data_IF_822051038577
#
_entry.id   IF_822051038577
#
_cell.length_a   1.000
_cell.length_b   1.000
_cell.length_c   1.000
_cell.angle_alpha   90.00
_cell.angle_beta   90.00
_cell.angle_gamma   90.00
#
_symmetry.space_group_name_H-M   'P 1'
#
loop_
_entity.id
_entity.type
_entity.pdbx_description
1 polymer ?
#
# COMPACT_ATOMS: atom_id res chain seq x y z
N UNK A 1 -31.92 24.79 -20.27
CA UNK A 1 -33.50 26.14 -20.51
C UNK A 1 -33.75 26.55 -19.48
N UNK A 2 -33.99 26.13 -18.29
CA UNK A 2 -34.95 27.01 -16.61
C UNK A 2 -34.20 28.51 -16.82
N UNK A 3 -32.61 28.61 -16.74
CA UNK A 3 -31.68 29.36 -16.36
C UNK A 3 -31.53 30.35 -17.42
N UNK A 4 -31.79 30.07 -18.63
CA UNK A 4 -32.12 30.69 -19.88
C UNK A 4 -33.27 31.25 -19.90
N UNK A 5 -34.60 30.90 -19.57
CA UNK A 5 -35.63 31.59 -19.48
C UNK A 5 -36.07 32.19 -18.47
N UNK A 6 -35.17 32.11 -17.53
CA UNK A 6 -35.29 32.57 -16.15
C UNK A 6 -34.44 34.00 -16.93
N UNK A 7 -33.72 34.21 -17.48
CA UNK A 7 -32.75 35.31 -17.66
C UNK A 7 -33.57 36.10 -18.86
N UNK A 8 -33.86 35.93 -19.51
CA UNK A 8 -35.15 36.48 -20.67
C UNK A 8 -36.41 36.79 -19.95
N UNK A 9 -36.61 36.58 -18.91
CA UNK A 9 -38.08 36.76 -18.42
C UNK A 9 -37.72 38.30 -17.29
N UNK A 10 -36.30 38.13 -16.58
CA UNK A 10 -35.75 39.24 -16.25
C UNK A 10 -35.54 40.29 -17.12
N UNK A 11 -34.76 39.85 -18.03
CA UNK A 11 -34.78 40.93 -19.17
C UNK A 11 -35.91 41.37 -19.77
N UNK A 12 -36.95 40.99 -20.02
CA UNK A 12 -38.54 40.88 -20.46
C UNK A 12 -39.09 42.18 -19.58
N UNK A 13 -38.86 42.13 -17.91
CA UNK A 13 -39.52 42.65 -17.07
C UNK A 13 -38.35 44.22 -16.73
N UNK A 14 -37.24 44.33 -17.08
CA UNK A 14 -36.57 44.96 -17.15
C UNK A 14 -36.67 45.98 -18.33
N UNK A 15 -37.01 45.92 -19.28
CA UNK A 15 -37.32 46.65 -20.31
C UNK A 15 -38.80 47.50 -20.05
N UNK A 16 -39.66 46.10 -19.65
CA UNK A 16 -41.38 46.90 -19.21
C UNK A 16 -41.20 48.34 -18.01
N UNK A 17 -40.01 48.55 -17.36
CA UNK A 17 -40.21 48.72 -16.32
C UNK A 17 -39.26 50.44 -16.52
N UNK A 18 -38.36 50.05 -17.31
CA UNK A 18 -37.76 51.15 -17.25
C UNK A 18 -37.65 51.86 -18.33
N UNK A 19 -38.42 51.91 -19.26
CA UNK A 19 -38.81 52.33 -20.71
C UNK A 19 -37.96 53.10 -21.87
N UNK A 20 -36.93 51.67 -21.42
CA UNK A 20 -35.24 51.93 -22.38
C UNK A 20 -35.70 51.04 -23.73
N UNK A 21 -35.41 51.98 -25.11
CA UNK A 21 -35.83 51.09 -26.16
C UNK A 21 -34.11 50.98 -26.43
N UNK A 22 -34.54 49.03 -26.25
CA UNK A 22 -33.19 48.36 -26.20
C UNK A 22 -33.52 47.08 -26.63
N UNK A 23 -32.77 46.12 -27.26
CA UNK A 23 -32.35 44.70 -27.22
C UNK A 23 -31.47 44.25 -26.82
N UNK A 24 -31.75 43.25 -25.78
CA UNK A 24 -30.96 42.56 -24.82
C UNK A 24 -30.18 41.43 -26.29
N UNK A 25 -29.16 41.56 -26.30
CA UNK A 25 -28.62 40.11 -26.56
C UNK A 25 -28.62 39.20 -26.61
N UNK A 26 -29.34 38.13 -27.48
CA UNK A 26 -29.61 36.59 -27.40
C UNK A 26 -28.63 35.66 -26.58
N UNK A 27 -29.23 35.39 -25.50
CA UNK A 27 -28.26 34.51 -24.76
C UNK A 27 -27.72 33.59 -25.60
N UNK A 28 -26.04 32.84 -25.56
CA UNK A 28 -25.20 32.55 -26.40
C UNK A 28 -26.00 31.27 -26.39
N UNK A 29 -25.35 30.44 -27.68
CA UNK A 29 -26.01 28.82 -28.09
C UNK A 29 -25.24 28.24 -27.56
N UNK A 30 -25.93 27.37 -26.94
CA UNK A 30 -25.59 26.52 -25.89
C UNK A 30 -24.18 25.67 -26.66
N UNK A 31 -23.18 25.10 -26.34
CA UNK A 31 -21.93 24.49 -27.20
C UNK A 31 -22.74 23.13 -27.09
N UNK A 32 -22.43 22.63 -28.33
CA UNK A 32 -23.21 20.99 -28.96
C UNK A 32 -22.60 20.50 -27.51
N UNK A 33 -23.27 19.54 -27.01
CA UNK A 33 -22.54 19.03 -25.92
C UNK A 33 -22.22 17.43 -26.56
N UNK A 34 -21.24 16.77 -26.14
CA UNK A 34 -20.81 15.54 -26.77
C UNK A 34 -21.75 14.45 -26.44
N UNK A 35 -21.67 13.84 -28.14
CA UNK A 35 -22.77 12.61 -28.03
C UNK A 35 -22.46 11.67 -27.16
N UNK A 36 -23.43 10.87 -26.73
CA UNK A 36 -23.30 9.81 -25.57
C UNK A 36 -21.93 8.82 -26.36
N UNK A 37 -21.73 8.49 -27.98
CA UNK A 37 -21.18 7.78 -28.40
C UNK A 37 -19.57 8.41 -28.29
N UNK A 38 -19.41 9.68 -28.90
CA UNK A 38 -18.28 10.77 -28.56
C UNK A 38 -17.55 10.19 -26.62
N UNK A 39 -18.69 10.20 -25.65
CA UNK A 39 -17.99 9.98 -24.56
C UNK A 39 -17.25 8.81 -24.29
N UNK A 40 -18.36 8.00 -24.72
CA UNK A 40 -17.51 6.01 -25.11
C UNK A 40 -17.12 6.28 -25.30
N UNK A 41 -16.03 6.80 -26.92
CA UNK A 41 -15.38 6.75 -27.65
C UNK A 41 -13.77 6.85 -26.86
N UNK A 42 -14.00 8.44 -26.29
CA UNK A 42 -13.00 9.05 -25.48
C UNK A 42 -12.50 8.50 -24.29
N UNK A 43 -13.71 7.72 -23.41
CA UNK A 43 -13.71 7.05 -22.39
C UNK A 43 -12.94 5.47 -23.05
N UNK A 44 -13.49 5.11 -23.71
CA UNK A 44 -12.52 3.87 -24.60
C UNK A 44 -11.27 3.76 -24.76
N UNK A 45 -10.62 5.35 -25.50
CA UNK A 45 -9.12 5.27 -25.26
C UNK A 45 -8.51 6.12 -24.30
N UNK A 46 -9.62 6.35 -23.07
CA UNK A 46 -8.65 6.62 -21.93
C UNK A 46 -8.36 5.04 -21.57
N UNK A 47 -9.34 4.28 -21.88
CA UNK A 47 -8.65 2.71 -21.25
C UNK A 47 -7.78 2.31 -21.95
N UNK A 48 -7.36 2.20 -22.83
CA UNK A 48 -6.72 1.82 -23.75
C UNK A 48 -5.36 2.82 -23.36
N UNK A 49 -5.32 3.82 -22.98
CA UNK A 49 -3.96 4.38 -22.45
C UNK A 49 -4.04 3.54 -21.38
N UNK A 50 -4.71 2.87 -20.50
CA UNK A 50 -4.17 2.20 -19.10
C UNK A 50 -3.57 0.65 -19.49
N UNK A 51 -4.09 -0.05 -20.57
CA UNK A 51 -3.65 -0.97 -20.67
C UNK A 51 -2.30 -1.51 -20.77
N UNK A 52 -1.70 -0.93 -20.91
CA UNK A 52 0.10 -0.79 -20.21
C UNK A 52 0.45 -0.98 -19.04
N UNK A 53 -0.23 -0.37 -18.48
CA UNK A 53 -0.12 -0.49 -17.02
C UNK A 53 -0.48 -1.38 -16.47
N UNK A 54 -1.69 -1.77 -16.50
CA UNK A 54 -2.88 -2.71 -16.20
C UNK A 54 -1.91 -4.34 -16.34
N UNK A 55 -1.59 -4.31 -17.86
CA UNK A 55 -0.43 -5.29 -18.30
C UNK A 55 0.94 -5.28 -17.07
N UNK A 56 1.27 -4.35 -17.03
CA UNK A 56 3.00 -4.38 -15.92
C UNK A 56 2.39 -4.72 -14.86
N UNK A 57 1.15 -4.45 -14.35
CA UNK A 57 0.56 -4.35 -13.12
C UNK A 57 0.54 -6.54 -12.94
N UNK A 58 -0.25 -6.88 -13.64
CA UNK A 58 -0.41 -8.26 -13.99
C UNK A 58 0.08 -9.23 -14.30
N UNK A 59 1.41 -8.93 -14.75
CA UNK A 59 2.76 -9.26 -15.36
C UNK A 59 3.69 -9.06 -14.23
N UNK A 60 3.13 -8.96 -13.00
CA UNK A 60 4.20 -8.99 -12.12
C UNK A 60 3.90 -10.08 -10.97
N UNK A 61 5.03 -10.70 -11.00
CA UNK A 61 5.08 -12.33 -9.86
C UNK A 61 6.06 -11.85 -9.08
N UNK A 62 6.15 -12.97 -7.80
CA UNK A 62 7.24 -12.97 -6.94
C UNK A 62 7.56 -14.79 -6.22
N UNK A 63 8.32 -14.81 -5.57
CA UNK A 63 8.92 -15.74 -4.51
C UNK A 63 8.23 -16.32 -3.50
N UNK A 64 8.51 -14.95 -2.74
CA UNK A 64 8.05 -14.82 -1.51
C UNK A 64 6.46 -13.30 -1.35
N UNK A 65 5.77 -14.08 -1.06
CA UNK A 65 4.27 -12.84 -0.94
C UNK A 65 4.18 -12.36 0.23
N UNK A 66 3.58 -11.34 0.72
CA UNK A 66 2.86 -10.82 1.54
C UNK A 66 1.38 -10.36 1.41
N UNK A 67 0.62 -11.07 1.81
CA UNK A 67 -0.91 -10.48 1.99
C UNK A 67 -1.26 -9.81 3.51
N UNK A 68 -1.22 -8.54 3.06
CA UNK A 68 -2.07 -7.72 4.39
C UNK A 68 -3.90 -7.00 4.03
N UNK A 69 -4.58 -7.33 4.96
CA UNK A 69 -5.41 -6.87 4.95
C UNK A 69 -5.95 -5.85 6.02
N UNK A 70 -7.01 -4.37 5.35
CA UNK A 70 -7.20 -3.39 6.02
C UNK A 70 -8.73 -2.91 5.97
N UNK A 71 -9.04 -2.51 7.03
CA UNK A 71 -10.53 -1.82 7.25
C UNK A 71 -10.53 -0.10 7.16
N UNK A 72 -9.24 0.22 7.01
CA UNK A 72 -8.77 1.55 7.28
C UNK A 72 -9.53 2.39 5.65
N UNK A 73 -9.44 1.63 4.69
CA UNK A 73 -9.30 2.33 3.45
C UNK A 73 -10.70 2.11 2.74
N UNK A 74 -11.62 0.83 3.77
CA UNK A 74 -12.98 1.20 2.94
C UNK A 74 -14.09 1.97 3.56
N UNK A 75 -13.49 2.43 4.85
CA UNK A 75 -13.72 3.71 6.15
C UNK A 75 -13.64 4.68 4.72
N UNK A 76 -12.91 5.01 3.88
CA UNK A 76 -12.52 6.42 3.21
C UNK A 76 -13.46 6.10 1.88
N UNK A 77 -14.33 5.11 1.60
CA UNK A 77 -15.26 4.94 0.26
C UNK A 77 -16.57 6.32 0.56
N UNK A 78 -16.64 6.93 -0.38
CA UNK A 78 -17.58 8.04 -0.34
C UNK A 78 -18.59 7.64 -1.31
N UNK A 79 -20.08 8.05 -1.48
CA UNK A 79 -20.87 8.30 -2.26
C UNK A 79 -21.71 6.50 -2.53
N UNK A 80 -21.88 6.12 -3.80
CA UNK A 80 -22.59 4.83 -3.80
C UNK A 80 -22.06 3.74 -3.21
N UNK A 81 -20.23 3.64 -2.82
CA UNK A 81 -19.50 3.04 -2.76
C UNK A 81 -19.01 2.97 -1.03
N UNK A 82 -19.85 3.88 0.02
CA UNK A 82 -19.88 3.84 1.20
C UNK A 82 -20.40 2.66 1.29
N UNK A 83 -20.12 1.81 2.60
CA UNK A 83 -20.19 0.62 3.09
C UNK A 83 -20.43 -0.36 2.60
N UNK A 84 -20.14 -0.38 0.93
CA UNK A 84 -20.03 -1.51 0.12
C UNK A 84 -18.55 -2.63 0.24
N UNK A 85 -17.81 -2.27 1.24
CA UNK A 85 -16.66 -3.27 1.00
C UNK A 85 -16.63 -3.22 2.87
N UNK A 86 -16.23 -4.24 3.32
CA UNK A 86 -15.38 -4.30 5.08
C UNK A 86 -13.95 -4.00 5.15
N UNK A 87 -13.52 -4.15 3.80
CA UNK A 87 -11.65 -5.09 4.15
C UNK A 87 -11.54 -4.59 2.29
N UNK A 88 -10.13 -4.08 2.53
CA UNK A 88 -9.03 -4.17 1.15
C UNK A 88 -7.94 -5.23 1.47
N UNK A 89 -8.01 -5.98 0.60
CA UNK A 89 -6.68 -6.68 0.65
C UNK A 89 -5.44 -6.99 -0.23
N UNK A 90 -4.68 -6.62 -0.13
CA UNK A 90 -3.36 -6.91 -0.98
C UNK A 90 -2.52 -7.92 -0.88
N UNK A 91 -2.10 -8.37 -2.39
CA UNK A 91 -0.78 -9.39 -2.17
C UNK A 91 0.20 -8.40 -2.94
N UNK A 92 1.39 -8.38 -2.05
CA UNK A 92 2.63 -7.67 -3.04
C UNK A 92 3.77 -9.12 -2.75
N UNK A 93 4.86 -8.66 -3.83
CA UNK A 93 5.73 -9.54 -3.65
C UNK A 93 7.29 -9.06 -2.81
N UNK A 94 8.19 -9.24 -2.45
CA UNK A 94 9.74 -9.23 -1.92
C UNK A 94 10.26 -8.20 -2.61
N UNK A 95 9.99 -7.36 -3.94
CA UNK A 95 10.29 -5.92 -4.19
C UNK A 95 9.40 -5.22 -3.99
N UNK A 96 8.38 -5.13 -3.23
CA UNK A 96 7.38 -4.04 -2.90
C UNK A 96 6.30 -4.05 -3.96
N UNK A 97 6.27 -5.09 -4.93
CA UNK A 97 5.09 -4.60 -6.24
C UNK A 97 3.70 -5.25 -5.76
N UNK A 98 2.68 -4.77 -6.43
CA UNK A 98 1.04 -5.16 -6.25
C UNK A 98 1.18 -6.02 -6.66
N UNK A 99 0.50 -7.42 -6.33
CA UNK A 99 0.40 -8.26 -7.63
C UNK A 99 -1.33 -8.07 -7.40
N UNK A 100 -1.86 -7.84 -6.51
CA UNK A 100 -3.54 -7.95 -7.02
C UNK A 100 -4.06 -6.90 -5.70
N UNK A 101 -4.97 -6.36 -5.23
CA UNK A 101 -5.79 -5.85 -4.55
C UNK A 101 -7.37 -5.67 -4.45
N UNK A 102 -7.93 -6.54 -3.65
CA UNK A 102 -9.55 -6.44 -3.70
C UNK A 102 -10.36 -6.25 -2.53
N UNK A 103 -11.80 -5.44 -3.15
CA UNK A 103 -12.47 -4.99 -1.98
C UNK A 103 -13.26 -6.31 -1.69
N UNK A 104 -13.53 -6.88 -0.45
CA UNK A 104 -14.32 -7.49 -0.01
C UNK A 104 -15.09 -7.23 1.55
N UNK A 105 -16.15 -8.39 1.55
CA UNK A 105 -17.22 -7.61 2.66
C UNK A 105 -16.50 -8.94 3.99
N UNK A 106 -15.48 -9.82 4.05
CA UNK A 106 -15.38 -10.42 4.53
C UNK A 106 -13.56 -11.43 3.66
N UNK A 107 -12.54 -11.36 4.77
CA UNK A 107 -11.06 -11.58 4.89
C UNK A 107 -11.54 -13.37 4.88
N UNK A 108 -12.63 -13.87 5.63
CA UNK A 108 -12.82 -15.87 4.65
C UNK A 108 -12.65 -16.04 3.72
N UNK A 109 -12.60 -17.27 3.68
CA UNK A 109 -12.43 -18.20 2.47
C UNK A 109 -13.60 -17.17 1.64
N UNK A 110 -14.83 -17.11 1.69
CA UNK A 110 -15.98 -16.64 1.13
C UNK A 110 -15.47 -15.93 0.65
N UNK A 111 -14.94 -14.46 0.77
CA UNK A 111 -14.68 -13.26 0.28
C UNK A 111 -13.24 -13.48 -0.88
N UNK A 112 -12.37 -14.52 -0.26
CA UNK A 112 -11.04 -14.29 -0.90
C UNK A 112 -10.63 -15.16 -1.81
N UNK A 113 -11.67 -16.25 -2.03
CA UNK A 113 -11.30 -17.28 -2.79
C UNK A 113 -11.01 -17.01 -4.36
N UNK A 114 -11.91 -16.35 -4.73
CA UNK A 114 -11.84 -15.53 -6.06
C UNK A 114 -10.64 -15.02 -6.27
N UNK A 115 -10.03 -13.96 -5.67
CA UNK A 115 -8.91 -13.74 -5.85
C UNK A 115 -7.42 -14.68 -5.57
N UNK A 116 -7.88 -15.56 -4.76
CA UNK A 116 -6.80 -16.54 -4.65
C UNK A 116 -6.65 -17.58 -5.80
N UNK A 117 -7.49 -17.70 -6.24
CA UNK A 117 -7.88 -19.04 -7.27
C UNK A 117 -7.61 -17.80 -8.87
N UNK A 118 -7.83 -16.81 -8.74
CA UNK A 118 -7.36 -15.87 -9.64
C UNK A 118 -5.73 -15.81 -9.83
N UNK A 119 -5.41 -15.45 -8.83
CA UNK A 119 -3.96 -15.50 -8.43
C UNK A 119 -2.99 -16.63 -9.00
N UNK A 120 -3.66 -17.92 -8.40
CA UNK A 120 -2.76 -18.82 -8.47
C UNK A 120 -3.42 -19.46 -10.09
N UNK A 121 -4.41 -19.00 -10.76
CA UNK A 121 -4.29 -19.17 -12.74
C UNK A 121 -3.15 -18.55 -13.40
N UNK A 122 -2.93 -17.16 -12.74
CA UNK A 122 -1.81 -16.65 -13.07
C UNK A 122 -0.88 -16.89 -13.36
N UNK A 123 -0.28 -17.12 -12.40
CA UNK A 123 1.04 -17.87 -12.05
C UNK A 123 1.18 -19.32 -12.69
N UNK A 124 0.03 -20.14 -13.15
CA UNK A 124 0.21 -21.06 -13.51
C UNK A 124 -0.28 -20.91 -15.55
N UNK A 125 -0.81 -19.78 -15.69
CA UNK A 125 -0.95 -19.73 -17.32
C UNK A 125 0.48 -18.77 -17.80
N UNK A 126 1.37 -18.24 -16.83
CA UNK A 126 2.44 -17.66 -17.39
C UNK A 126 3.49 -18.25 -16.96
N UNK A 127 3.88 -19.89 -16.61
CA UNK A 127 4.29 -20.50 -16.66
C UNK A 127 5.74 -20.29 -15.18
N UNK A 128 4.97 -19.17 -14.17
CA UNK A 128 5.90 -19.24 -13.42
C UNK A 128 5.50 -19.80 -12.07
N UNK A 129 7.32 -20.06 -11.38
CA UNK A 129 6.44 -21.21 -9.89
C UNK A 129 5.72 -20.63 -9.40
N UNK A 130 4.80 -21.52 -8.42
CA UNK A 130 4.42 -21.09 -7.77
C UNK A 130 5.14 -20.60 -6.48
N UNK A 131 5.02 -19.27 -5.81
CA UNK A 131 5.17 -18.81 -4.70
C UNK A 131 5.84 -20.20 -3.45
N UNK A 132 6.98 -19.63 -2.87
CA UNK A 132 7.16 -20.71 -1.52
C UNK A 132 6.81 -20.62 -0.43
N UNK A 133 6.42 -19.11 0.08
CA UNK A 133 6.33 -18.36 1.47
C UNK A 133 5.28 -17.11 0.96
N UNK A 134 4.53 -17.27 1.66
CA UNK A 134 3.43 -15.89 2.21
C UNK A 134 3.28 -15.37 3.66
N UNK A 135 3.40 -14.26 3.49
CA UNK A 135 3.16 -13.59 5.49
C UNK A 135 2.08 -13.20 5.29
N UNK A 136 1.42 -13.35 6.53
CA UNK A 136 -0.31 -12.75 6.72
C UNK A 136 -0.67 -12.66 7.95
N UNK A 137 -1.31 -11.68 7.93
CA UNK A 137 -1.71 -11.03 9.50
C UNK A 137 -2.28 -11.87 10.29
N UNK A 138 -2.81 -13.15 10.14
CA UNK A 138 -3.72 -13.86 11.20
C UNK A 138 -4.03 -15.46 10.22
N UNK A 139 -4.61 -16.14 10.90
CA UNK A 139 -4.84 -17.61 10.40
C UNK A 139 -3.57 -18.41 9.65
N UNK A 140 -2.51 -17.92 10.02
CA UNK A 140 -1.11 -18.91 9.61
C UNK A 140 -0.85 -19.79 10.60
N UNK A 141 -1.52 -20.08 11.51
CA UNK A 141 -0.94 -20.81 12.76
C UNK A 141 -1.98 -21.63 12.76
N UNK A 142 -1.69 -23.15 12.46
CA UNK A 142 -3.37 -23.97 13.23
C UNK A 142 -1.99 -25.69 13.65
N UNK A 143 -2.16 -25.90 14.79
CA UNK A 143 -1.47 -26.82 15.23
C UNK A 143 -1.61 -28.23 14.91
N UNK A 144 -2.79 -28.43 14.41
CA UNK A 144 -3.13 -29.92 14.07
C UNK A 144 -3.64 -30.35 11.77
N UNK A 145 -3.36 -29.12 11.33
CA UNK A 145 -3.40 -29.35 9.73
C UNK A 145 -3.34 -28.11 9.55
N UNK A 146 -4.04 -27.76 8.00
CA UNK A 146 -3.35 -27.03 7.14
C UNK A 146 -4.04 -25.67 7.69
N UNK A 147 -3.10 -24.61 7.94
CA UNK A 147 -3.86 -22.99 7.92
C UNK A 147 -4.62 -22.38 6.97
N UNK A 148 -5.61 -22.05 7.41
CA UNK A 148 -6.99 -21.20 6.55
C UNK A 148 -6.43 -20.50 5.34
N UNK A 149 -5.17 -19.83 5.85
CA UNK A 149 -4.29 -19.48 4.66
C UNK A 149 -4.10 -20.49 3.00
N UNK A 150 -3.32 -21.07 3.65
CA UNK A 150 -3.08 -22.28 3.14
C UNK A 150 -4.00 -23.22 2.19
N UNK A 151 -5.10 -22.90 3.36
CA UNK A 151 -6.24 -23.68 2.51
C UNK A 151 -7.19 -22.90 1.39
N UNK A 152 -6.75 -21.65 1.50
CA UNK A 152 -7.15 -20.41 0.21
C UNK A 152 -6.38 -20.84 -0.55
N UNK A 153 -4.83 -20.98 -0.67
CA UNK A 153 -4.22 -21.16 -1.75
C UNK A 153 -3.94 -22.72 -2.28
N UNK A 154 -4.86 -23.89 -2.39
CA UNK A 154 -4.79 -25.05 -2.25
C UNK A 154 -3.62 -25.66 -3.66
N UNK A 155 -4.36 -24.59 -4.86
CA UNK A 155 -3.21 -25.07 -5.50
C UNK A 155 -1.24 -24.57 -5.98
N UNK A 156 -0.63 -24.34 -4.60
CA UNK A 156 0.56 -23.85 -4.14
C UNK A 156 0.60 -24.83 -2.94
N UNK A 157 0.94 -26.34 -3.31
CA UNK A 157 1.23 -27.22 -2.12
C UNK A 157 2.40 -27.44 -1.47
N UNK A 158 3.11 -26.77 -1.51
CA UNK A 158 4.68 -26.28 -0.98
C UNK A 158 4.29 -25.19 -0.15
N UNK A 159 3.40 -24.24 -0.08
CA UNK A 159 3.43 -22.87 0.04
C UNK A 159 3.90 -22.70 1.45
N UNK A 160 4.42 -21.98 2.28
CA UNK A 160 4.94 -22.01 3.78
C UNK A 160 4.05 -20.62 3.82
N UNK A 161 3.68 -20.83 4.89
CA UNK A 161 2.35 -19.56 5.45
C UNK A 161 2.90 -19.63 6.92
N UNK A 162 3.38 -17.78 7.02
CA UNK A 162 4.17 -17.53 8.00
C UNK A 162 3.07 -16.29 8.41
N UNK A 163 3.33 -16.01 9.60
CA UNK A 163 2.67 -14.62 10.43
C UNK A 163 3.53 -13.39 10.33
N UNK A 164 2.97 -12.38 9.55
CA UNK A 164 3.77 -11.06 9.30
C UNK A 164 4.26 -10.46 10.61
N UNK A 165 5.49 -10.12 10.52
CA UNK A 165 6.49 -9.46 11.18
C UNK A 165 5.78 -8.48 12.39
N UNK A 166 5.15 -7.61 11.93
CA UNK A 166 4.54 -6.50 13.06
C UNK A 166 3.09 -7.50 13.60
N UNK A 167 2.73 -8.31 13.16
CA UNK A 167 1.71 -9.04 13.82
C UNK A 167 2.17 -9.80 14.81
N UNK A 168 3.45 -10.36 14.35
CA UNK A 168 4.46 -11.21 15.90
C UNK A 168 4.66 -10.33 16.57
N UNK A 169 5.02 -8.87 16.59
CA UNK A 169 5.51 -8.14 17.54
C UNK A 169 3.82 -7.49 18.27
N UNK A 170 3.73 -7.46 17.73
CA UNK A 170 1.80 -7.23 18.37
C UNK A 170 1.46 -8.07 19.43
N UNK A 171 1.69 -9.66 18.93
CA UNK A 171 1.19 -10.76 19.74
C UNK A 171 2.31 -10.79 20.97
N UNK A 172 2.98 -10.21 21.07
CA UNK A 172 4.23 -10.12 22.21
C UNK A 172 3.88 -8.90 23.23
N UNK A 173 3.39 -7.58 22.92
CA UNK A 173 3.19 -6.60 23.20
C UNK A 173 1.68 -6.47 23.82
N UNK A 174 0.83 -7.59 23.36
CA UNK A 174 -0.53 -8.11 23.74
C UNK A 174 -0.42 -8.46 25.19
N UNK A 175 1.20 -9.77 25.17
CA UNK A 175 0.68 -10.48 26.17
C UNK A 175 1.56 -9.34 27.65
N UNK A 176 2.12 -8.48 27.36
CA UNK A 176 3.08 -7.30 28.62
C UNK A 176 2.51 -6.25 28.76
N UNK A 177 1.84 -5.65 27.87
CA UNK A 177 1.43 -4.38 28.16
C UNK A 177 -0.22 -3.85 26.61
N UNK A 178 -0.70 -2.69 26.65
CA UNK A 178 -1.72 -2.86 26.07
C UNK A 178 -1.17 -0.90 25.19
N UNK A 179 -1.78 -0.97 24.10
CA UNK A 179 -1.25 0.34 23.28
C UNK A 179 -1.92 1.36 23.70
N UNK A 180 -2.30 1.52 24.65
CA UNK A 180 -2.74 2.98 25.59
C UNK A 180 -1.58 3.08 26.85
N UNK A 181 -0.77 1.98 27.10
CA UNK A 181 0.28 2.43 27.95
C UNK A 181 1.41 2.90 27.11
N UNK A 182 1.75 4.28 27.80
CA UNK A 182 3.09 4.91 28.31
C UNK A 182 4.23 4.60 27.70
N UNK A 183 4.57 3.19 28.14
CA UNK A 183 5.57 2.42 27.77
C UNK A 183 5.05 1.57 26.43
N UNK A 184 4.78 1.38 25.86
CA UNK A 184 4.28 0.62 24.71
C UNK A 184 5.10 1.06 23.38
N UNK A 185 5.04 2.69 23.26
CA UNK A 185 6.12 2.86 22.37
C UNK A 185 7.63 2.36 22.51
N UNK A 186 8.28 2.47 23.30
CA UNK A 186 9.44 2.13 24.10
C UNK A 186 9.97 0.91 24.24
N UNK A 187 8.69 -0.40 24.67
CA UNK A 187 9.16 -1.36 24.36
C UNK A 187 9.26 -2.22 22.92
N UNK A 188 7.80 -1.58 21.83
CA UNK A 188 7.70 -1.85 20.89
C UNK A 188 8.99 -1.21 19.86
N UNK A 189 9.85 -0.22 20.35
CA UNK A 189 11.10 -0.24 19.80
C UNK A 189 12.05 -1.21 20.36
N UNK A 190 12.05 -1.54 21.20
CA UNK A 190 13.09 -2.59 22.01
C UNK A 190 12.74 -3.59 21.30
N UNK A 191 11.63 -4.12 21.31
CA UNK A 191 11.33 -5.52 20.64
C UNK A 191 11.81 -5.27 18.41
N UNK A 192 11.78 -4.54 18.46
CA UNK A 192 12.16 -3.99 17.11
C UNK A 192 13.66 -4.43 16.87
N UNK A 193 14.52 -3.79 18.20
CA UNK A 193 15.54 -3.77 17.72
C UNK A 193 16.37 -5.41 18.14
N UNK A 194 15.58 -6.05 18.89
CA UNK A 194 15.77 -7.36 19.12
C UNK A 194 15.44 -8.46 17.64
N UNK A 195 14.83 -8.02 17.01
CA UNK A 195 14.50 -8.75 15.84
C UNK A 195 15.57 -8.23 14.74
N UNK A 196 15.46 -7.07 14.41
CA UNK A 196 16.46 -6.18 12.94
C UNK A 196 17.42 -5.86 13.72
N UNK A 197 18.18 -5.71 12.44
CA UNK A 197 19.17 -5.67 12.79
C UNK A 197 19.79 -4.08 11.41
N UNK A 198 20.58 -3.02 11.22
CA UNK A 198 21.26 -2.60 9.96
C UNK A 198 22.03 -3.45 9.66
N UNK A 199 21.90 -3.84 8.10
CA UNK A 199 22.71 -4.81 7.08
C UNK A 199 24.12 -3.79 7.30
N UNK A 200 25.19 -4.87 7.35
CA UNK A 200 26.27 -4.11 7.96
C UNK A 200 27.22 -3.87 6.72
N UNK A 201 26.60 -4.16 5.70
CA UNK A 201 27.18 -3.97 3.96
C UNK A 201 26.91 -2.81 3.84
N UNK A 202 25.37 -1.75 4.18
CA UNK A 202 24.59 -1.22 3.64
C UNK A 202 25.44 -0.30 4.80
N UNK A 203 25.65 -0.36 6.20
CA UNK A 203 25.77 0.77 7.03
C UNK A 203 27.31 0.89 6.76
N UNK A 204 28.24 -0.14 6.51
CA UNK A 204 29.92 0.00 6.10
C UNK A 204 29.79 1.29 4.22
N UNK A 205 28.73 0.87 3.45
CA UNK A 205 28.65 2.01 2.46
C UNK A 205 28.43 3.25 2.54
N UNK A 206 27.73 3.99 3.81
CA UNK A 206 27.05 4.80 4.07
C UNK A 206 28.11 5.79 4.79
N UNK A 207 28.68 5.03 5.54
CA UNK A 207 29.93 5.79 6.21
C UNK A 207 30.86 6.21 5.95
N UNK A 208 31.21 5.20 4.31
CA UNK A 208 32.46 5.64 3.57
C UNK A 208 32.04 7.14 2.61
N UNK A 209 30.68 7.13 2.29
CA UNK A 209 29.85 7.74 1.33
C UNK A 209 29.42 8.73 2.20
N UNK A 210 29.39 9.16 3.71
CA UNK A 210 29.20 10.42 4.22
C UNK A 210 31.07 10.79 5.07
N UNK A 211 31.61 9.96 4.94
CA UNK A 211 33.47 10.53 5.12
C UNK A 211 33.73 11.28 3.66
N UNK A 212 33.69 10.38 2.62
CA UNK A 212 33.76 11.68 1.21
C UNK A 212 32.78 12.79 1.41
N UNK A 213 31.69 12.75 1.53
CA UNK A 213 30.82 13.71 2.02
C UNK A 213 31.73 15.19 2.73
N UNK A 214 31.67 14.81 3.89
CA UNK A 214 32.67 15.25 5.17
C UNK A 214 33.94 15.93 4.86
N UNK A 215 34.67 14.72 4.11
CA UNK A 215 36.03 15.31 3.40
C UNK A 215 35.50 16.67 2.25
N UNK A 216 35.00 16.13 1.33
CA UNK A 216 34.83 16.91 0.13
C UNK A 216 34.15 18.44 0.17
N UNK A 217 33.45 18.20 1.01
CA UNK A 217 32.39 20.01 1.40
C UNK A 217 32.79 20.37 2.98
N UNK A 218 33.06 20.14 3.41
CA UNK A 218 33.56 20.67 4.91
C UNK A 218 35.09 20.50 5.44
N UNK A 219 35.78 20.12 4.25
CA UNK A 219 37.37 20.09 4.79
C UNK A 219 37.66 19.00 6.12
N UNK A 220 36.50 17.72 6.25
CA UNK A 220 36.52 17.72 7.58
C UNK A 220 37.77 16.20 7.50
N UNK A 221 38.87 16.39 7.50
CA UNK A 221 39.66 14.92 7.19
C UNK A 221 40.10 14.33 8.41
N UNK A 222 40.57 13.03 8.39
CA UNK A 222 41.30 11.99 9.30
C UNK A 222 40.33 11.81 10.31
N UNK A 223 38.66 11.74 9.63
CA UNK A 223 37.74 11.47 11.00
C UNK A 223 37.89 10.03 11.55
N UNK A 224 37.71 9.77 12.79
CA UNK A 224 37.25 7.56 12.77
C UNK A 224 36.29 7.34 12.38
N UNK A 225 35.48 6.08 12.20
CA UNK A 225 34.07 5.78 11.86
C UNK A 225 33.46 6.18 12.63
N UNK A 226 34.01 6.27 13.87
CA UNK A 226 32.73 6.46 15.27
C UNK A 226 32.86 8.49 14.81
N UNK A 227 33.40 8.82 14.92
CA UNK A 227 33.19 10.64 14.70
C UNK A 227 32.29 10.76 13.13
N UNK A 228 31.81 10.12 12.20
CA UNK A 228 31.32 9.72 11.02
C UNK A 228 30.21 9.40 10.93
N UNK A 229 29.93 8.24 11.92
CA UNK A 229 28.67 7.63 12.23
C UNK A 229 27.89 8.52 13.04
N UNK A 230 28.53 9.60 14.11
CA UNK A 230 27.54 10.16 15.04
C UNK A 230 27.25 11.39 14.00
N UNK A 231 27.75 11.70 12.68
CA UNK A 231 27.48 12.55 11.75
C UNK A 231 26.34 11.99 10.25
N UNK A 232 26.57 11.11 10.88
CA UNK A 232 24.80 10.48 9.56
C UNK A 232 23.48 10.41 10.47
N UNK A 233 22.58 11.25 10.31
CA UNK A 233 21.20 10.83 10.64
C UNK A 233 20.70 9.63 10.57
N UNK A 234 19.67 9.84 11.52
CA UNK A 234 18.65 9.17 11.38
C UNK A 234 17.79 8.45 9.98
N UNK A 235 17.62 9.66 9.39
CA UNK A 235 17.15 9.76 7.78
C UNK A 235 17.91 8.83 6.54
N UNK A 236 18.83 9.51 6.95
CA UNK A 236 20.27 8.98 5.63
C UNK A 236 20.28 7.68 6.23
N UNK A 237 20.33 6.38 7.36
CA UNK A 237 20.04 5.48 7.97
C UNK A 237 19.05 4.98 7.73
N UNK A 238 17.97 5.29 7.40
CA UNK A 238 16.52 4.69 6.96
C UNK A 238 16.36 4.40 4.94
N UNK A 239 16.60 5.89 4.45
CA UNK A 239 17.33 5.68 3.52
C UNK A 239 17.56 4.73 2.05
N UNK A 240 19.02 4.59 3.36
CA UNK A 240 20.20 4.01 2.52
C UNK A 240 20.89 2.67 3.43
N UNK A 241 20.01 2.54 4.15
CA UNK A 241 20.50 0.44 5.21
C UNK A 241 19.18 -0.13 4.94
N UNK A 242 19.76 -0.85 4.74
CA UNK A 242 18.19 -1.87 4.79
C UNK A 242 18.43 -2.63 6.15
N UNK A 243 17.29 -2.94 6.69
CA UNK A 243 17.51 -3.88 7.95
C UNK A 243 17.04 -5.44 7.49
N UNK A 244 17.47 -6.04 8.25
CA UNK A 244 17.81 -7.92 8.13
C UNK A 244 17.38 -8.53 9.49
N UNK A 245 16.98 -9.35 9.43
CA UNK A 245 16.41 -10.10 10.74
C UNK A 245 17.94 -10.68 11.06
N UNK A 246 18.01 -10.63 12.55
CA UNK A 246 19.51 -11.68 13.32
C UNK A 246 19.80 -12.86 12.97
N UNK A 247 18.11 -13.51 12.79
CA UNK A 247 18.25 -14.94 12.48
C UNK A 247 17.42 -15.71 13.79
N UNK A 248 16.95 -17.31 13.85
CA UNK A 248 15.81 -17.60 14.82
C UNK A 248 16.81 -17.26 16.29
N UNK A 249 17.73 -18.17 16.74
CA UNK A 249 18.09 -18.06 18.29
C UNK A 249 18.24 -16.76 18.69
N UNK A 250 19.12 -15.83 17.70
CA UNK A 250 19.60 -14.65 18.43
C UNK A 250 18.32 -14.17 18.97
N UNK A 251 17.45 -13.48 18.03
CA UNK A 251 16.32 -13.02 17.82
C UNK A 251 15.25 -13.76 18.90
N UNK A 252 15.34 -15.05 19.24
CA UNK A 252 14.90 -15.94 20.70
C UNK A 252 15.64 -15.39 21.80
N UNK A 253 16.52 -15.52 21.96
CA UNK A 253 17.29 -14.88 23.11
C UNK A 253 17.27 -13.84 23.56
N UNK A 254 17.43 -12.31 22.56
CA UNK A 254 16.97 -11.16 22.94
C UNK A 254 15.73 -10.63 22.87
N UNK A 255 14.78 -11.34 22.81
CA UNK A 255 13.50 -11.28 22.94
C UNK A 255 13.09 -11.68 24.21
N UNK A 256 14.09 -13.25 24.67
CA UNK A 256 13.64 -13.74 26.19
C UNK A 256 14.27 -12.69 27.30
N UNK A 257 15.81 -11.75 26.91
CA UNK A 257 16.44 -11.36 27.94
C UNK A 257 15.54 -9.27 27.76
N UNK A 258 14.69 -9.28 26.82
CA UNK A 258 13.54 -8.52 26.90
C UNK A 258 12.53 -8.29 27.82
N UNK A 259 11.84 -9.06 27.69
CA UNK A 259 10.61 -10.09 28.14
C UNK A 259 10.46 -10.09 30.16
#
# INVERSE_FOLDING_TARGET
MRRAIQYLGVCEQFLALCSVRGQFPPPPTMPTLPSPIWLLTVYGYDIMTRLEYKARITSTFGSILKMDSTKKVTKKLAGIASDTAAWVTNVGNEYGQVLISVLTCSEGAEGLSSMAAGLMRRYRLAGVPPPQLIYVDRDCCNRDGVSKTAALFQGWGQLVVRLDIWHLMRRFAAGVTTESHELYPAFMRQLSLCIFEVDSGDARRLTEAKRSQLEGKHGMVGLTDAEVIQKITREEWRLHCRRRTRGAEETALLIQDLL
#
